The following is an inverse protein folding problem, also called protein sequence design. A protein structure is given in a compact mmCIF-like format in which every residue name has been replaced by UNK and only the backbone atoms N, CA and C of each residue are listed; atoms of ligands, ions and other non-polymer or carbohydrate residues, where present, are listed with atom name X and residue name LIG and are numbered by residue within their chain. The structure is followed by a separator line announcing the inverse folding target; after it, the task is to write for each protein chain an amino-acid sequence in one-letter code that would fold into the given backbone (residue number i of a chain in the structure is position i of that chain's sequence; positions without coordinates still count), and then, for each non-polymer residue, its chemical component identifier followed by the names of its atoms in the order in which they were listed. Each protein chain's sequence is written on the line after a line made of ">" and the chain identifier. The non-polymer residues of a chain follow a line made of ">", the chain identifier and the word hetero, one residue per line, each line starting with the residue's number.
data_IF_700364854512
#
_entry.id   IF_700364854512
#
_cell.length_a   1.000
_cell.length_b   1.000
_cell.length_c   1.000
_cell.angle_alpha   90.00
_cell.angle_beta   90.00
_cell.angle_gamma   90.00
#
_symmetry.space_group_name_H-M   'P 1'
#
loop_
_entity.id
_entity.type
_entity.pdbx_description
1 polymer ?
#
# COMPACT_ATOMS: atom_id res chain seq x y z
N UNK A 1 23.65 -9.56 11.69
CA UNK A 1 23.07 -9.17 10.38
C UNK A 1 21.74 -10.25 10.09
N UNK A 2 21.06 -9.81 9.52
CA UNK A 2 20.01 -10.12 9.35
C UNK A 2 19.67 -11.67 7.95
N UNK A 3 20.43 -12.78 8.30
CA UNK A 3 20.27 -14.14 7.39
C UNK A 3 19.38 -13.45 6.35
N UNK A 4 17.80 -13.43 6.51
CA UNK A 4 17.43 -13.30 4.95
C UNK A 4 17.40 -12.24 4.28
N UNK A 5 18.25 -11.28 4.60
CA UNK A 5 18.16 -9.75 3.77
C UNK A 5 19.55 -9.51 3.86
N UNK A 6 20.40 -10.02 4.47
CA UNK A 6 22.19 -9.66 4.03
C UNK A 6 22.29 -8.07 5.27
N UNK A 7 21.04 -7.85 5.66
CA UNK A 7 21.44 -5.86 6.38
C UNK A 7 22.34 -6.26 7.71
N UNK A 8 22.78 -5.33 7.87
CA UNK A 8 23.46 -5.63 9.04
C UNK A 8 22.86 -4.26 10.32
N UNK A 9 22.84 -4.64 11.45
CA UNK A 9 22.55 -3.26 12.39
C UNK A 9 23.63 -3.58 13.66
N UNK A 10 24.65 -2.23 13.68
CA UNK A 10 25.26 -1.82 14.57
C UNK A 10 25.23 -0.85 15.72
N UNK A 11 25.81 -1.34 16.87
CA UNK A 11 25.23 -0.40 17.92
C UNK A 11 26.53 0.51 18.04
N UNK A 12 26.74 1.42 18.67
CA UNK A 12 27.72 2.65 19.26
C UNK A 12 27.28 3.14 20.49
N UNK A 13 28.56 3.35 20.92
CA UNK A 13 27.64 3.60 22.93
C UNK A 13 29.10 5.28 22.91
N UNK A 14 28.27 6.10 24.08
CA UNK A 14 29.39 6.92 24.39
C UNK A 14 30.43 6.27 25.67
N UNK A 15 31.38 7.32 25.67
CA UNK A 15 32.44 6.09 27.04
C UNK A 15 31.57 6.33 28.24
N UNK A 16 30.40 6.43 28.99
CA UNK A 16 29.68 6.47 29.60
C UNK A 16 29.40 5.64 29.53
N UNK A 17 28.13 4.84 28.58
CA UNK A 17 27.87 4.05 28.46
C UNK A 17 26.35 3.98 28.57
N UNK A 18 25.84 5.32 28.62
CA UNK A 18 24.42 5.96 29.16
C UNK A 18 23.59 6.30 28.01
N UNK A 19 24.68 6.59 26.97
CA UNK A 19 23.70 6.95 25.66
C UNK A 19 24.71 6.34 24.08
N UNK A 20 23.30 5.45 23.54
CA UNK A 20 24.14 4.94 22.08
C UNK A 20 23.35 5.08 20.90
N UNK A 21 24.12 4.31 19.93
CA UNK A 21 23.00 4.77 18.71
C UNK A 21 23.18 3.20 17.96
N UNK A 22 22.11 3.04 17.51
CA UNK A 22 22.20 1.90 16.49
C UNK A 22 21.65 2.06 15.47
N UNK A 23 22.21 1.60 14.27
CA UNK A 23 22.20 2.32 13.06
C UNK A 23 22.11 1.17 12.12
N UNK A 24 21.18 0.94 10.81
CA UNK A 24 20.70 -0.05 10.08
C UNK A 24 21.29 -0.16 8.87
N UNK A 25 22.54 -0.89 8.08
CA UNK A 25 22.66 -0.44 7.20
C UNK A 25 22.54 -1.41 6.06
N UNK A 26 22.07 -1.15 4.90
CA UNK A 26 21.83 -1.90 3.77
C UNK A 26 23.08 -2.78 3.15
N UNK A 27 22.38 -3.79 2.84
CA UNK A 27 24.09 -4.96 1.68
C UNK A 27 24.91 -4.09 1.39
N UNK A 28 24.16 -2.83 0.41
CA UNK A 28 25.17 -1.51 -0.42
C UNK A 28 26.06 -0.88 0.41
N UNK A 29 25.95 -1.23 1.54
CA UNK A 29 26.63 -0.14 2.54
C UNK A 29 25.57 1.26 2.64
N UNK A 30 24.60 1.56 2.62
CA UNK A 30 24.17 2.14 2.89
C UNK A 30 23.30 2.64 4.07
N UNK A 31 23.14 3.69 5.02
CA UNK A 31 22.43 4.03 5.83
C UNK A 31 21.07 3.72 5.70
N UNK A 32 20.30 3.09 6.17
CA UNK A 32 18.54 2.81 6.27
C UNK A 32 18.16 4.04 6.98
N UNK A 33 18.19 3.60 8.54
CA UNK A 33 17.88 4.58 9.78
C UNK A 33 19.16 4.80 10.79
N UNK A 34 19.42 5.75 11.38
CA UNK A 34 19.72 6.09 12.77
C UNK A 34 18.93 6.23 13.88
N UNK A 35 18.96 5.78 15.10
CA UNK A 35 18.27 5.54 16.16
C UNK A 35 18.78 5.76 17.53
N UNK A 36 18.40 6.92 18.36
CA UNK A 36 19.57 7.07 19.33
C UNK A 36 18.54 5.72 20.52
N UNK A 37 19.63 5.45 21.95
CA UNK A 37 19.45 4.68 22.75
C UNK A 37 19.37 5.52 23.77
N UNK A 38 18.42 4.77 24.75
CA UNK A 38 18.59 5.94 26.02
C UNK A 38 18.89 4.34 26.86
N UNK A 39 20.16 3.94 28.07
CA UNK A 39 20.14 2.80 28.45
C UNK A 39 21.63 2.22 27.94
N UNK A 40 22.20 1.58 28.17
CA UNK A 40 23.27 0.43 28.27
C UNK A 40 22.51 -0.97 27.40
N UNK A 41 22.93 -1.34 25.90
CA UNK A 41 22.58 -2.23 25.56
C UNK A 41 23.78 -3.14 24.62
N UNK A 42 23.66 -4.22 25.90
CA UNK A 42 25.10 -5.30 25.49
C UNK A 42 24.55 -6.88 24.55
N UNK A 43 23.20 -6.70 24.27
CA UNK A 43 23.05 -7.18 23.28
C UNK A 43 22.25 -7.19 22.65
N UNK A 44 22.24 -7.82 20.79
CA UNK A 44 21.16 -7.49 20.05
C UNK A 44 20.98 -8.21 18.86
N UNK A 45 20.03 -8.97 18.80
CA UNK A 45 19.35 -9.91 17.62
C UNK A 45 18.57 -9.11 16.55
N UNK A 46 18.50 -9.46 15.39
CA UNK A 46 17.83 -9.24 14.36
C UNK A 46 16.94 -10.44 14.31
N UNK A 47 15.72 -10.27 13.97
CA UNK A 47 14.78 -11.83 13.63
C UNK A 47 14.39 -11.52 12.08
N UNK A 48 13.57 -12.68 11.88
CA UNK A 48 13.68 -12.98 10.60
C UNK A 48 12.78 -11.87 9.47
N UNK A 49 11.83 -11.41 10.61
CA UNK A 49 11.44 -10.14 9.87
C UNK A 49 11.86 -8.90 9.69
N UNK A 50 13.04 -8.84 10.28
CA UNK A 50 14.24 -7.24 10.28
C UNK A 50 13.41 -6.68 11.76
N UNK A 51 12.71 -7.03 12.70
CA UNK A 51 12.87 -6.20 14.04
C UNK A 51 14.28 -6.81 14.63
N UNK A 52 14.24 -5.36 15.19
CA UNK A 52 15.91 -4.94 16.22
C UNK A 52 15.32 -5.43 17.67
N UNK A 53 15.87 -6.49 18.24
CA UNK A 53 15.41 -6.64 19.78
C UNK A 53 17.10 -6.79 20.78
N UNK A 54 17.15 -5.48 21.26
CA UNK A 54 18.12 -5.00 21.89
C UNK A 54 18.09 -5.68 23.90
N UNK A 55 19.08 -5.73 24.56
CA UNK A 55 18.78 -6.41 25.52
C UNK A 55 20.13 -5.83 26.47
N UNK A 56 19.76 -5.29 27.59
CA UNK A 56 20.54 -4.86 28.95
C UNK A 56 20.36 -5.85 29.60
N UNK A 57 21.83 -6.47 29.10
CA UNK A 57 22.13 -7.56 30.62
C UNK A 57 22.31 -7.27 32.22
N UNK A 58 22.85 -5.92 32.10
CA UNK A 58 22.58 -5.46 33.47
C UNK A 58 21.31 -4.41 34.44
N UNK A 59 20.98 -4.20 33.24
CA UNK A 59 19.35 -3.46 33.73
C UNK A 59 18.20 -4.90 33.96
N UNK A 60 18.27 -5.78 32.96
CA UNK A 60 17.29 -6.68 32.93
C UNK A 60 16.33 -5.47 31.97
N UNK A 61 16.18 -5.13 30.80
CA UNK A 61 15.74 -4.21 30.12
C UNK A 61 15.92 -5.02 28.81
N UNK A 62 15.00 -4.99 28.07
CA UNK A 62 14.64 -5.25 26.39
C UNK A 62 14.11 -4.19 26.00
N UNK A 63 14.44 -3.81 24.86
CA UNK A 63 14.11 -2.98 23.93
C UNK A 63 13.75 -3.34 22.23
N UNK A 64 13.05 -3.42 21.95
CA UNK A 64 12.48 -3.81 20.89
C UNK A 64 12.15 -2.63 19.54
N UNK A 65 12.52 -2.38 18.53
CA UNK A 65 12.10 -1.50 17.15
C UNK A 65 11.86 -2.45 15.91
N UNK A 66 11.06 -2.19 15.46
CA UNK A 66 10.08 -2.31 14.28
C UNK A 66 12.01 -2.65 12.94
N UNK A 67 11.34 -3.34 11.93
CA UNK A 67 12.39 -3.45 11.17
C UNK A 67 12.43 -1.80 10.15
N UNK A 68 11.75 -0.81 10.57
CA UNK A 68 11.67 0.49 10.19
C UNK A 68 12.32 1.30 10.99
N UNK A 69 13.05 0.71 12.20
CA UNK A 69 13.26 2.05 13.00
C UNK A 69 12.10 2.30 13.95
N UNK A 70 11.05 2.31 13.98
CA UNK A 70 9.94 2.62 14.96
C UNK A 70 10.23 1.55 16.50
N UNK A 71 10.12 2.43 17.94
CA UNK A 71 10.04 1.42 18.97
C UNK A 71 8.76 1.14 19.16
N UNK A 72 9.26 0.07 19.60
CA UNK A 72 7.77 -0.99 19.45
C UNK A 72 7.74 -1.19 21.58
N UNK A 73 8.60 -1.76 21.71
CA UNK A 73 8.24 -1.64 22.98
C UNK A 73 9.56 -1.41 24.22
N UNK A 74 10.11 -1.31 25.19
CA UNK A 74 10.78 -0.99 26.27
C UNK A 74 10.53 -1.27 27.72
N UNK A 75 11.17 -2.16 28.24
CA UNK A 75 10.52 -2.93 29.44
C UNK A 75 11.53 -3.18 30.13
N UNK A 76 11.02 -3.40 31.20
CA UNK A 76 12.22 -4.61 32.50
C UNK A 76 11.41 -5.83 32.52
N UNK A 77 12.47 -6.32 32.12
CA UNK A 77 12.24 -8.29 32.07
C UNK A 77 11.82 -8.64 33.69
N UNK A 78 11.95 -7.95 34.52
CA UNK A 78 12.18 -8.53 35.87
C UNK A 78 11.15 -7.95 36.43
N UNK A 79 10.07 -8.11 38.13
CA UNK A 79 9.27 -7.14 38.69
C UNK A 79 10.94 -6.69 39.82
N UNK A 80 11.18 -5.43 39.93
CA UNK A 80 12.30 -4.81 40.33
C UNK A 80 13.83 -5.73 41.08
N UNK A 81 14.38 -6.42 40.17
CA UNK A 81 15.86 -7.30 40.38
C UNK A 81 16.49 -7.55 39.20
N UNK A 82 17.45 -6.97 39.18
CA UNK A 82 18.88 -6.93 37.67
C UNK A 82 18.75 -8.42 37.57
N UNK A 83 18.47 -9.00 36.85
CA UNK A 83 18.78 -10.40 36.33
C UNK A 83 19.41 -10.25 35.08
N UNK A 84 20.50 -10.97 34.94
CA UNK A 84 21.47 -10.90 34.09
C UNK A 84 20.67 -11.44 32.80
N UNK A 85 20.52 -11.29 32.21
CA UNK A 85 20.13 -12.14 30.99
C UNK A 85 21.66 -12.37 29.71
N UNK A 86 21.68 -13.92 29.26
CA UNK A 86 22.98 -14.25 29.03
C UNK A 86 22.50 -14.19 27.00
N UNK A 87 21.12 -14.72 26.86
CA UNK A 87 20.06 -14.85 24.97
C UNK A 87 19.18 -14.62 25.50
N UNK A 88 18.98 -14.14 24.31
CA UNK A 88 17.09 -13.89 23.52
C UNK A 88 16.84 -14.81 22.42
N UNK A 89 15.82 -15.37 22.68
CA UNK A 89 15.50 -16.03 21.55
C UNK A 89 14.13 -15.57 21.08
N UNK A 90 14.13 -15.51 19.86
CA UNK A 90 12.30 -15.31 19.07
C UNK A 90 12.16 -16.71 18.63
N UNK A 91 10.78 -16.96 19.13
CA UNK A 91 10.57 -18.26 18.75
C UNK A 91 9.74 -18.08 17.72
N UNK A 92 9.27 -19.40 16.61
CA UNK A 92 8.70 -19.13 15.71
C UNK A 92 7.26 -18.45 15.55
N UNK A 93 6.87 -18.67 17.19
CA UNK A 93 5.24 -17.73 17.15
C UNK A 93 5.43 -16.65 17.15
N UNK A 94 6.59 -15.62 17.50
CA UNK A 94 6.85 -14.09 17.60
C UNK A 94 7.19 -13.95 19.50
N UNK A 95 7.05 -14.99 19.54
CA UNK A 95 7.48 -14.97 21.65
C UNK A 95 9.00 -14.56 21.58
N UNK A 96 8.94 -14.16 22.96
CA UNK A 96 10.53 -13.19 23.47
C UNK A 96 11.12 -14.38 24.62
N UNK A 97 11.71 -15.10 24.42
CA UNK A 97 12.23 -15.63 25.70
C UNK A 97 13.78 -15.33 25.74
N UNK A 98 14.14 -15.33 27.18
CA UNK A 98 14.85 -14.81 27.94
C UNK A 98 15.87 -15.62 28.72
N UNK A 99 17.21 -16.13 28.47
CA UNK A 99 18.01 -17.24 29.07
C UNK A 99 18.54 -16.70 30.49
N UNK A 100 18.42 -16.33 31.84
CA UNK A 100 19.18 -15.95 32.69
C UNK A 100 20.45 -16.50 33.66
N UNK A 101 20.89 -16.20 33.72
CA UNK A 101 21.93 -16.56 34.81
C UNK A 101 21.24 -17.43 35.88
N UNK A 102 22.25 -18.73 35.97
CA UNK A 102 21.75 -19.91 36.65
C UNK A 102 20.50 -20.50 35.81
N UNK A 103 20.68 -20.51 34.32
CA UNK A 103 19.30 -21.18 33.73
C UNK A 103 18.14 -20.68 33.32
N UNK A 104 17.88 -20.14 34.29
CA UNK A 104 16.44 -18.87 33.93
C UNK A 104 15.55 -19.06 33.02
N UNK A 105 14.84 -19.67 32.52
CA UNK A 105 13.76 -19.05 31.29
C UNK A 105 13.05 -18.38 31.64
N UNK A 106 13.16 -17.20 31.38
CA UNK A 106 11.98 -16.09 31.10
C UNK A 106 11.42 -15.49 29.90
N UNK A 107 9.88 -15.98 29.58
CA UNK A 107 9.45 -15.78 28.80
C UNK A 107 8.53 -14.22 28.77
N UNK A 108 8.74 -13.39 27.89
CA UNK A 108 7.59 -12.07 27.92
C UNK A 108 6.16 -12.97 27.63
N UNK A 109 5.94 -12.16 28.45
CA UNK A 109 4.38 -12.49 28.39
C UNK A 109 3.52 -11.88 27.36
N UNK A 110 2.29 -12.24 27.09
CA UNK A 110 1.30 -12.87 25.83
C UNK A 110 2.02 -11.28 25.51
N UNK A 111 2.26 -11.63 24.02
CA UNK A 111 2.36 -10.38 22.71
C UNK A 111 0.79 -10.12 21.81
N UNK A 112 0.56 -8.86 21.70
CA UNK A 112 -0.12 -8.99 20.83
C UNK A 112 0.35 -8.28 19.42
N UNK A 113 -0.37 -8.57 18.07
CA UNK A 113 0.11 -8.65 17.03
C UNK A 113 -0.84 -8.36 16.13
N UNK A 114 -0.82 -7.17 14.98
CA UNK A 114 -1.76 -6.88 14.28
C UNK A 114 -1.06 -7.40 12.88
N UNK A 115 -2.13 -7.56 11.87
CA UNK A 115 -1.31 -7.89 10.61
C UNK A 115 -1.60 -6.64 9.52
N UNK A 116 -1.08 -6.82 8.54
CA UNK A 116 -0.47 -6.03 7.34
C UNK A 116 -1.82 -6.09 6.63
N UNK A 117 -2.38 -5.47 5.94
CA UNK A 117 -3.65 -5.83 4.83
C UNK A 117 -3.55 -5.16 3.64
N UNK A 118 -3.52 -6.05 2.40
CA UNK A 118 -3.30 -5.56 1.06
C UNK A 118 -4.71 -6.03 0.38
N UNK A 119 -5.10 -4.85 -0.62
CA UNK A 119 -6.73 -5.16 -0.47
C UNK A 119 -7.28 -4.22 -2.30
N UNK A 120 -7.95 -5.16 -3.42
CA UNK A 120 -8.28 -3.90 -4.70
C UNK A 120 -9.41 -3.20 -4.16
N UNK A 121 -9.60 -2.29 -4.14
CA UNK A 121 -11.08 -1.44 -4.33
C UNK A 121 -11.74 -1.87 -5.51
N UNK A 122 -12.98 -2.24 -4.23
CA UNK A 122 -14.07 -3.40 -5.63
C UNK A 122 -14.82 -2.39 -6.61
N UNK A 123 -15.04 -2.83 -7.56
CA UNK A 123 -16.20 -2.28 -8.50
C UNK A 123 -16.90 -1.67 -8.34
N UNK A 124 -18.11 -2.61 -7.14
CA UNK A 124 -19.18 -1.97 -6.97
C UNK A 124 -19.16 -2.54 -5.33
N UNK A 125 -19.95 -2.06 -4.63
CA UNK A 125 -20.42 -2.71 -3.09
C UNK A 125 -19.49 -2.44 -2.14
N UNK A 126 -19.38 -3.19 -1.73
CA UNK A 126 -17.75 -3.92 -0.55
C UNK A 126 -16.84 -4.86 -0.73
N UNK A 127 -15.79 -4.25 -0.22
CA UNK A 127 -14.75 -5.92 -0.10
C UNK A 127 -14.37 -5.94 1.53
N UNK A 128 -13.65 -6.93 1.89
CA UNK A 128 -13.73 -7.01 3.14
C UNK A 128 -12.01 -6.66 3.81
N UNK A 129 -11.37 -5.94 4.06
CA UNK A 129 -9.96 -5.69 4.36
C UNK A 129 -9.92 -6.62 5.74
N UNK A 130 -9.32 -7.91 6.12
CA UNK A 130 -9.69 -8.31 7.03
C UNK A 130 -8.06 -8.37 7.79
N UNK A 131 -7.95 -8.00 8.87
CA UNK A 131 -7.14 -7.51 9.76
C UNK A 131 -6.88 -8.96 11.11
N UNK A 132 -6.06 -9.36 11.13
CA UNK A 132 -5.97 -10.56 12.09
C UNK A 132 -4.91 -10.53 13.62
N UNK A 133 -5.54 -10.18 14.21
CA UNK A 133 -5.05 -10.10 15.71
C UNK A 133 -4.55 -11.15 16.60
N UNK A 134 -3.49 -11.20 16.79
CA UNK A 134 -3.11 -12.48 17.19
C UNK A 134 -2.43 -12.05 18.22
N UNK A 135 -3.07 -12.98 19.65
CA UNK A 135 -1.87 -13.13 20.82
C UNK A 135 -0.79 -14.23 20.88
N UNK A 136 0.15 -13.78 21.02
CA UNK A 136 1.37 -15.13 21.54
C UNK A 136 1.65 -15.37 23.05
N UNK A 137 1.46 -16.55 23.69
CA UNK A 137 1.42 -16.75 24.90
C UNK A 137 -0.36 -16.11 25.84
N UNK A 138 0.38 -16.89 27.05
CA UNK A 138 -0.72 -16.18 28.22
C UNK A 138 -0.30 -16.93 29.64
N UNK A 139 -0.45 -15.87 29.99
CA UNK A 139 -0.21 -16.16 31.73
C UNK A 139 -1.28 -16.92 32.11
N UNK A 140 -0.83 -17.72 33.24
CA UNK A 140 -2.10 -18.34 34.15
C UNK A 140 -1.75 -17.31 35.90
N UNK A 141 -2.56 -18.02 36.06
CA UNK A 141 -3.20 -17.69 38.38
C UNK A 141 -2.37 -19.00 38.69
N UNK A 142 -1.92 -18.28 39.93
CA UNK A 142 -0.68 -19.59 40.59
C UNK A 142 -1.29 -20.97 40.64
N UNK A 143 -2.57 -21.35 40.93
CA UNK A 143 -3.52 -22.51 40.17
C UNK A 143 -3.49 -22.64 38.83
N UNK A 144 -2.79 -22.24 37.91
CA UNK A 144 -2.51 -22.84 36.19
C UNK A 144 -3.97 -22.30 35.07
N UNK A 145 -4.92 -21.64 35.94
CA UNK A 145 -5.94 -20.81 35.01
C UNK A 145 -5.24 -19.78 34.02
N UNK A 146 -5.47 -19.98 32.95
CA UNK A 146 -5.65 -18.95 32.08
C UNK A 146 -5.86 -17.37 32.32
N UNK A 147 -5.33 -16.64 32.33
CA UNK A 147 -5.62 -15.07 32.39
C UNK A 147 -6.16 -14.61 30.95
N UNK A 148 -7.57 -13.95 31.07
CA UNK A 148 -8.15 -13.17 29.64
C UNK A 148 -7.45 -12.33 29.79
N UNK A 149 -7.10 -11.79 27.92
CA UNK A 149 -6.26 -10.64 27.48
C UNK A 149 -7.20 -10.03 26.70
N UNK A 150 -7.72 -8.69 27.08
CA UNK A 150 -8.46 -7.85 26.36
C UNK A 150 -7.56 -6.55 25.44
N UNK A 151 -7.92 -6.36 24.51
CA UNK A 151 -7.04 -5.02 23.80
C UNK A 151 -8.45 -3.96 22.39
N UNK A 152 -8.40 -3.29 22.94
CA UNK A 152 -9.32 -2.39 21.94
C UNK A 152 -8.40 -1.76 20.52
N UNK A 153 -9.16 -1.40 19.84
CA UNK A 153 -8.65 -1.39 18.68
C UNK A 153 -10.01 -0.19 17.88
N UNK A 154 -9.10 0.90 16.99
CA UNK A 154 -9.61 1.38 16.07
C UNK A 154 -9.19 1.77 15.15
N UNK A 155 -9.80 1.90 13.51
CA UNK A 155 -9.18 2.40 12.36
C UNK A 155 -8.89 4.07 12.24
N UNK A 156 -8.37 4.04 11.66
CA UNK A 156 -7.16 5.54 11.10
C UNK A 156 -7.00 6.30 10.14
N UNK A 157 -7.64 7.15 9.50
CA UNK A 157 -7.11 7.53 8.20
C UNK A 157 -5.94 8.14 8.33
N UNK A 158 -5.59 7.73 6.76
CA UNK A 158 -4.43 8.73 6.52
C UNK A 158 -4.41 9.30 5.24
N UNK A 159 -4.20 7.97 3.49
CA UNK A 159 -4.21 8.73 2.57
C UNK A 159 -5.98 7.96 1.99
N UNK A 160 -6.27 7.19 2.79
CA UNK A 160 -7.41 6.78 2.53
C UNK A 160 -8.50 7.38 3.60
N UNK A 161 -9.48 8.28 3.48
CA UNK A 161 -10.55 8.60 4.37
C UNK A 161 -12.35 8.06 4.26
N UNK A 162 -12.73 7.96 5.39
CA UNK A 162 -13.91 7.33 5.89
C UNK A 162 -14.99 7.96 4.93
N UNK A 163 -14.51 8.64 4.51
CA UNK A 163 -15.85 9.38 3.31
C UNK A 163 -16.24 8.99 2.03
N UNK A 164 -15.19 7.87 1.49
CA UNK A 164 -14.79 7.34 0.28
C UNK A 164 -14.20 5.99 0.08
N UNK A 165 -13.66 5.78 1.20
CA UNK A 165 -12.90 4.41 1.08
C UNK A 165 -12.94 3.12 2.01
N UNK A 166 -13.24 3.70 3.50
CA UNK A 166 -13.51 2.39 3.91
C UNK A 166 -14.79 2.82 5.07
N UNK A 167 -14.93 1.67 5.97
CA UNK A 167 -15.92 2.61 7.13
C UNK A 167 -15.70 1.73 7.96
N UNK A 168 -15.31 3.39 8.80
CA UNK A 168 -14.62 3.16 10.45
C UNK A 168 -15.12 1.73 11.49
N UNK A 169 -14.49 1.09 11.92
CA UNK A 169 -14.38 0.47 13.09
C UNK A 169 -13.33 0.73 14.05
N UNK A 170 -14.55 0.22 15.42
CA UNK A 170 -13.75 0.54 16.56
C UNK A 170 -14.24 -0.69 17.48
N UNK A 171 -13.64 -0.87 18.63
CA UNK A 171 -14.54 -2.22 19.38
C UNK A 171 -13.41 -2.64 20.80
N UNK A 172 -13.39 -3.71 20.72
CA UNK A 172 -12.75 -4.32 21.53
C UNK A 172 -12.76 -5.89 21.50
N UNK A 173 -11.51 -6.72 21.62
CA UNK A 173 -11.39 -8.11 21.73
C UNK A 173 -10.52 -8.59 22.81
N UNK A 174 -11.51 -9.54 23.04
CA UNK A 174 -11.12 -10.16 24.41
C UNK A 174 -10.66 -11.38 23.73
N UNK A 175 -9.42 -12.09 24.33
CA UNK A 175 -8.75 -13.56 24.16
C UNK A 175 -8.50 -14.31 25.14
N UNK A 176 -9.54 -15.76 25.58
CA UNK A 176 -9.56 -16.43 26.48
C UNK A 176 -8.61 -17.52 25.95
N UNK A 177 -7.65 -17.87 26.25
CA UNK A 177 -6.43 -18.58 25.78
C UNK A 177 -7.11 -20.29 27.18
N UNK A 178 -7.06 -21.31 26.17
CA UNK A 178 -7.40 -22.65 26.72
C UNK A 178 -6.20 -23.51 26.36
N UNK A 179 -6.60 -23.92 27.69
CA UNK A 179 -5.18 -25.43 27.68
C UNK A 179 -6.04 -26.75 26.67
N UNK A 180 -4.71 -27.01 26.31
CA UNK A 180 -5.47 -28.22 25.26
C UNK A 180 -5.38 -28.25 23.49
N UNK A 181 -4.83 -27.32 23.00
CA UNK A 181 -4.48 -27.82 21.39
C UNK A 181 -2.78 -27.27 21.71
N UNK A 182 -2.49 -27.97 20.60
CA UNK A 182 -0.62 -27.39 19.80
C UNK A 182 -0.62 -26.41 19.50
N UNK A 183 -1.47 -25.90 19.21
CA UNK A 183 -1.72 -24.07 18.93
C UNK A 183 -1.91 -23.49 20.43
N UNK A 184 -1.73 -24.08 22.08
CA UNK A 184 -2.31 -23.18 22.77
C UNK A 184 -1.67 -21.97 23.03
N UNK A 185 -0.11 -21.54 22.26
CA UNK A 185 0.07 -20.47 22.68
C UNK A 185 -0.03 -19.46 21.71
N UNK A 186 -1.10 -19.58 20.69
CA UNK A 186 -1.32 -18.57 19.39
C UNK A 186 -2.86 -18.89 19.45
N UNK A 187 -3.20 -17.56 19.64
CA UNK A 187 -4.99 -17.20 19.81
C UNK A 187 -5.11 -16.14 18.63
N UNK A 188 -5.60 -16.54 17.69
CA UNK A 188 -6.21 -15.28 16.33
C UNK A 188 -7.80 -15.28 16.30
N UNK A 189 -7.72 -13.47 16.28
CA UNK A 189 -9.00 -12.88 15.88
C UNK A 189 -9.09 -12.42 14.85
N UNK A 190 -10.55 -11.88 14.05
CA UNK A 190 -10.06 -11.13 13.22
C UNK A 190 -11.04 -9.91 13.19
N UNK A 191 -10.56 -8.80 12.55
CA UNK A 191 -11.42 -7.73 12.70
C UNK A 191 -11.55 -7.66 11.46
N UNK A 192 -12.83 -7.27 11.09
CA UNK A 192 -13.31 -6.82 9.41
C UNK A 192 -13.69 -5.11 9.18
N UNK A 193 -12.97 -4.79 8.20
CA UNK A 193 -13.23 -3.54 8.01
C UNK A 193 -13.81 -3.63 6.18
N UNK A 194 -14.78 -2.80 6.04
CA UNK A 194 -15.19 -2.53 4.89
C UNK A 194 -14.38 -1.77 3.88
N UNK A 195 -13.95 -2.32 2.81
CA UNK A 195 -13.74 -1.10 2.13
C UNK A 195 -14.42 -1.26 0.96
N UNK A 196 -14.83 0.00 0.69
CA UNK A 196 -16.04 0.75 -0.64
C UNK A 196 -15.26 1.27 -2.03
N UNK A 197 -16.42 0.53 -2.52
CA UNK A 197 -16.50 1.33 -4.24
C UNK A 197 -16.79 2.73 -3.98
N UNK A 198 -15.95 3.71 -5.17
CA UNK A 198 -16.09 4.35 -5.64
C UNK A 198 -15.89 4.66 -6.73
N UNK A 199 -16.37 5.73 -7.79
CA UNK A 199 -16.52 6.22 -9.11
C UNK A 199 -14.85 7.17 -9.42
N UNK A 200 -14.12 7.05 -8.63
CA UNK A 200 -12.80 7.49 -8.29
C UNK A 200 -11.41 6.92 -8.94
N UNK A 201 -10.21 7.27 -9.54
CA UNK A 201 -9.00 6.87 -9.80
C UNK A 201 -8.01 7.64 -8.96
N UNK A 202 -7.92 6.79 -7.62
CA UNK A 202 -7.06 7.51 -6.92
C UNK A 202 -5.37 7.40 -6.52
N UNK A 203 -5.35 6.27 -7.00
CA UNK A 203 -4.14 5.40 -7.03
C UNK A 203 -4.18 4.72 -5.55
N UNK A 204 -2.67 4.19 -4.81
CA UNK A 204 -2.52 3.63 -3.66
C UNK A 204 -3.01 4.77 -2.72
N UNK A 205 -3.90 3.79 -1.69
CA UNK A 205 -4.58 4.34 -0.24
C UNK A 205 -3.95 3.60 0.31
N UNK A 206 -3.99 4.51 1.55
CA UNK A 206 -3.72 3.91 3.39
C UNK A 206 -4.35 4.16 4.20
N UNK A 207 -4.91 3.25 4.83
CA UNK A 207 -5.30 3.50 6.39
C UNK A 207 -4.93 2.14 7.38
N UNK A 208 -5.13 2.42 8.93
CA UNK A 208 -4.42 1.90 9.86
C UNK A 208 -5.50 1.36 10.66
N UNK A 209 -5.02 0.10 10.88
CA UNK A 209 -6.05 -0.21 12.59
C UNK A 209 -5.09 -0.64 13.50
N UNK A 210 -5.47 0.29 14.85
CA UNK A 210 -4.37 0.41 15.84
C UNK A 210 -5.27 0.10 16.84
N UNK A 211 -4.28 -0.55 17.71
CA UNK A 211 -4.65 -1.73 18.84
C UNK A 211 -4.08 -0.73 20.34
N UNK A 212 -5.28 -0.59 21.10
CA UNK A 212 -4.92 0.33 22.25
C UNK A 212 -5.32 -0.57 23.62
N UNK A 213 -5.04 0.22 24.72
CA UNK A 213 -5.36 0.06 26.01
C UNK A 213 -5.13 -1.72 25.69
N UNK A 214 -4.62 -2.36 25.52
CA UNK A 214 -4.10 -3.85 26.11
C UNK A 214 -3.72 -4.01 27.40
N UNK A 215 -4.85 -4.67 28.21
CA UNK A 215 -5.07 -5.35 29.31
C UNK A 215 -4.32 -6.66 29.43
N UNK A 216 -3.39 -6.75 30.23
CA UNK A 216 -2.35 -8.18 30.88
C UNK A 216 -2.33 -9.44 29.44
N UNK A 217 -1.53 -7.89 28.74
CA UNK A 217 -0.54 -8.33 27.53
C UNK A 217 0.33 -6.99 26.69
N UNK A 218 0.99 -7.13 26.11
CA UNK A 218 1.85 -6.00 25.15
C UNK A 218 1.51 -5.82 24.09
N UNK A 219 1.54 -4.49 23.36
CA UNK A 219 1.18 -4.32 22.10
C UNK A 219 2.26 -4.42 21.60
N UNK A 220 2.65 -5.46 21.23
CA UNK A 220 4.34 -5.95 20.15
C UNK A 220 4.12 -5.24 18.51
N UNK A 221 3.22 -5.57 18.21
CA UNK A 221 2.88 -4.83 16.94
C UNK A 221 1.38 -4.20 16.77
N UNK A 222 1.36 -2.70 17.26
CA UNK A 222 -0.06 -2.16 17.77
C UNK A 222 -0.41 -1.60 16.38
N UNK A 223 -0.03 -1.65 14.75
CA UNK A 223 -0.46 -0.67 13.72
C UNK A 223 -0.40 -2.05 12.88
N UNK A 224 -1.30 -2.36 12.38
CA UNK A 224 -1.66 -3.02 10.64
C UNK A 224 -2.12 -2.05 9.59
N UNK A 225 -1.26 -2.11 8.96
CA UNK A 225 -1.47 -1.14 7.61
C UNK A 225 -2.16 -1.84 6.54
N UNK A 226 -3.61 -1.01 6.07
CA UNK A 226 -4.11 -1.59 4.84
C UNK A 226 -3.70 -0.58 3.55
N UNK A 227 -3.22 -1.55 2.36
CA UNK A 227 -3.07 -0.91 1.30
C UNK A 227 -3.94 -1.14 0.57
N UNK A 228 -4.80 -0.14 0.15
CA UNK A 228 -6.13 -0.32 -0.89
C UNK A 228 -5.64 0.34 -2.09
N UNK A 229 -5.62 -1.06 -3.35
CA UNK A 229 -4.99 -0.80 -4.68
C UNK A 229 -6.32 0.02 -5.38
N UNK A 230 -6.44 0.49 -6.74
CA UNK A 230 -7.34 1.19 -7.62
C UNK A 230 -7.65 0.10 -8.23
N UNK A 231 -9.15 -0.23 -8.18
CA UNK A 231 -9.78 -0.67 -9.56
C UNK A 231 -9.74 -0.89 -10.88
N UNK A 232 -9.74 -1.80 -11.73
CA UNK A 232 -8.90 -1.81 -12.86
C UNK A 232 -10.25 -0.73 -13.42
N UNK A 233 -9.69 0.50 -13.80
CA UNK A 233 -10.28 1.90 -14.64
C UNK A 233 -9.82 0.90 -16.43
N UNK A 234 -11.00 1.29 -17.36
CA UNK A 234 -10.96 1.14 -18.95
C UNK A 234 -11.12 2.34 -19.47
N UNK A 235 -9.95 2.75 -20.64
CA UNK A 235 -9.53 3.95 -21.58
C UNK A 235 -10.78 3.24 -22.46
N UNK A 236 -11.72 3.75 -23.20
CA UNK A 236 -12.72 3.55 -23.75
C UNK A 236 -12.94 5.28 -24.98
N UNK A 237 -13.23 4.82 -26.07
CA UNK A 237 -13.90 6.03 -27.19
C UNK A 237 -15.24 6.35 -26.93
N UNK A 238 -15.28 7.51 -26.47
CA UNK A 238 -16.88 7.80 -25.92
C UNK A 238 -17.64 8.39 -27.26
N UNK A 239 -16.99 9.43 -28.02
CA UNK A 239 -17.57 9.73 -29.74
C UNK A 239 -15.84 10.00 -30.26
N UNK A 240 -16.75 10.18 -31.97
CA UNK A 240 -15.77 10.70 -32.56
C UNK A 240 -16.68 11.58 -33.60
N UNK A 241 -16.18 13.07 -33.93
CA UNK A 241 -16.70 13.93 -34.34
C UNK A 241 -16.07 14.00 -36.18
N UNK A 242 -16.59 13.66 -36.97
CA UNK A 242 -16.24 14.35 -38.54
C UNK A 242 -15.66 15.09 -38.38
N UNK A 243 -14.86 15.18 -39.19
CA UNK A 243 -13.67 16.40 -39.90
C UNK A 243 -14.09 17.20 -41.12
N UNK A 244 -14.18 18.65 -41.85
CA UNK A 244 -14.69 18.71 -42.71
C UNK A 244 -12.63 19.46 -43.10
N UNK A 245 -12.24 19.11 -44.37
CA UNK A 245 -10.90 19.78 -44.82
C UNK A 245 -10.99 21.09 -44.63
N UNK A 246 -9.67 21.62 -44.36
CA UNK A 246 -9.21 23.20 -43.76
C UNK A 246 -10.13 23.97 -43.31
N UNK A 247 -11.31 23.50 -42.05
CA UNK A 247 -12.26 24.38 -41.72
C UNK A 247 -13.08 23.75 -40.37
N UNK A 248 -12.72 22.25 -40.03
CA UNK A 248 -13.27 21.20 -38.80
C UNK A 248 -12.43 20.22 -38.76
N UNK A 249 -11.99 20.17 -37.32
CA UNK A 249 -10.96 19.29 -37.23
C UNK A 249 -11.96 18.26 -36.85
N UNK A 250 -11.16 17.20 -36.93
CA UNK A 250 -11.51 15.33 -36.32
C UNK A 250 -11.15 15.39 -34.99
N UNK A 251 -12.54 15.28 -34.44
CA UNK A 251 -12.14 15.10 -32.65
C UNK A 251 -12.70 13.53 -32.06
N UNK A 252 -11.61 12.95 -31.40
CA UNK A 252 -11.56 11.88 -30.68
C UNK A 252 -12.24 12.25 -29.82
N UNK A 253 -13.16 11.96 -28.65
CA UNK A 253 -13.28 11.96 -27.46
C UNK A 253 -13.10 11.04 -26.50
N UNK A 254 -11.79 10.85 -25.73
CA UNK A 254 -11.92 9.25 -24.91
C UNK A 254 -12.57 9.70 -23.11
N UNK A 255 -12.94 8.67 -22.72
CA UNK A 255 -13.67 8.48 -21.25
C UNK A 255 -12.78 7.24 -20.32
N UNK A 256 -12.26 7.66 -19.23
CA UNK A 256 -12.28 6.59 -17.81
C UNK A 256 -13.80 6.09 -17.63
N UNK A 257 -13.67 4.68 -17.40
CA UNK A 257 -14.47 3.60 -17.29
C UNK A 257 -14.59 2.64 -16.43
N UNK A 258 -15.01 2.18 -15.26
CA UNK A 258 -15.14 0.83 -15.03
C UNK A 258 -15.39 -0.04 -16.27
N UNK A 259 -14.89 -1.62 -16.09
CA UNK A 259 -15.46 -2.29 -16.74
C UNK A 259 -16.87 -2.87 -17.19
N UNK A 260 -17.41 -2.40 -16.28
CA UNK A 260 -18.99 -2.36 -16.17
C UNK A 260 -19.74 -1.06 -17.13
N UNK A 261 -18.91 -0.21 -17.45
CA UNK A 261 -18.97 1.03 -18.33
C UNK A 261 -19.24 2.58 -17.13
N UNK A 262 -19.38 1.74 -15.64
CA UNK A 262 -19.33 3.18 -15.18
C UNK A 262 -18.14 4.13 -14.96
N UNK A 263 -18.49 5.62 -15.69
CA UNK A 263 -17.57 6.60 -15.95
C UNK A 263 -16.84 6.81 -14.23
N UNK A 264 -15.51 7.02 -14.69
CA UNK A 264 -14.76 7.10 -13.53
C UNK A 264 -14.00 8.55 -13.76
N UNK A 265 -13.74 9.11 -12.47
CA UNK A 265 -12.70 10.49 -12.93
C UNK A 265 -11.76 10.66 -12.20
N UNK A 266 -10.92 11.14 -13.11
CA UNK A 266 -9.28 11.22 -12.00
C UNK A 266 -9.26 11.79 -10.93
N UNK A 267 -8.82 10.87 -9.81
CA UNK A 267 -8.53 12.19 -8.75
C UNK A 267 -7.12 11.56 -8.43
N UNK A 268 -6.27 11.15 -8.63
CA UNK A 268 -4.76 10.73 -8.57
C UNK A 268 -3.99 11.99 -7.78
N UNK A 269 -4.64 13.06 -8.20
CA UNK A 269 -3.61 14.64 -7.92
C UNK A 269 -2.81 14.61 -9.29
N UNK A 270 -2.43 13.57 -10.19
CA UNK A 270 -1.63 14.10 -11.50
C UNK A 270 -2.43 13.68 -13.08
N UNK A 271 -1.52 13.87 -13.97
CA UNK A 271 -2.43 14.00 -15.07
C UNK A 271 -2.27 11.99 -15.29
N UNK A 272 -3.60 11.56 -16.12
CA UNK A 272 -3.31 10.53 -16.63
C UNK A 272 -2.78 10.70 -18.44
N UNK A 273 -2.17 10.43 -18.91
CA UNK A 273 -1.85 10.46 -20.34
C UNK A 273 -1.53 8.95 -21.38
N UNK A 274 -2.66 9.29 -21.97
CA UNK A 274 -3.08 8.05 -22.83
C UNK A 274 -2.04 8.37 -24.61
N UNK A 275 -0.97 8.07 -24.58
CA UNK A 275 -0.64 7.92 -25.90
C UNK A 275 -0.49 7.41 -26.74
N UNK A 276 -0.89 8.07 -28.15
CA UNK A 276 -1.23 7.00 -29.33
C UNK A 276 -0.18 6.97 -30.83
N UNK A 277 -0.72 6.46 -31.78
CA UNK A 277 0.23 6.57 -32.86
C UNK A 277 -1.07 6.00 -33.81
N UNK A 278 -1.00 7.47 -35.37
CA UNK A 278 -1.90 7.06 -36.57
C UNK A 278 -1.53 5.63 -36.98
N UNK A 279 -2.75 5.27 -37.19
CA UNK A 279 -3.23 3.78 -37.73
C UNK A 279 -3.22 3.87 -39.12
N UNK A 280 -3.23 2.75 -39.91
CA UNK A 280 -3.28 2.41 -41.28
C UNK A 280 -5.22 2.95 -41.51
N UNK A 281 -5.58 4.12 -42.03
CA UNK A 281 -6.61 4.73 -42.46
C UNK A 281 -6.55 4.88 -44.25
N UNK A 282 -7.55 5.33 -44.76
CA UNK A 282 -7.56 5.72 -46.29
C UNK A 282 -6.69 7.64 -46.38
N UNK A 283 -7.23 8.18 -45.65
CA UNK A 283 -6.54 9.94 -45.41
C UNK A 283 -4.88 9.65 -45.57
N UNK A 284 -4.23 10.59 -46.16
CA UNK A 284 -3.08 10.66 -46.15
C UNK A 284 -2.13 12.27 -45.58
N UNK A 285 -1.38 13.01 -45.80
CA UNK A 285 -0.64 13.89 -45.39
C UNK A 285 -1.12 15.02 -45.80
N UNK A 286 -1.93 14.90 -46.95
CA UNK A 286 -2.59 15.96 -47.83
C UNK A 286 -3.72 16.41 -47.06
N UNK A 287 -4.42 15.60 -46.34
CA UNK A 287 -6.07 15.41 -45.41
C UNK A 287 -5.85 15.64 -44.20
N UNK A 288 -4.71 15.49 -43.56
CA UNK A 288 -4.47 16.02 -42.15
C UNK A 288 -3.28 15.89 -41.74
N UNK A 289 -3.44 16.69 -40.44
CA UNK A 289 -1.55 17.13 -40.37
C UNK A 289 -1.13 16.39 -39.01
N UNK A 290 -0.17 15.13 -40.01
CA UNK A 290 0.47 13.91 -39.17
C UNK A 290 1.37 14.33 -38.33
N UNK A 291 1.91 15.87 -38.31
CA UNK A 291 3.09 16.52 -36.90
C UNK A 291 2.73 16.29 -35.47
N UNK A 292 1.76 15.86 -35.35
CA UNK A 292 1.20 15.84 -33.98
C UNK A 292 0.99 14.83 -33.33
N UNK A 293 1.57 13.79 -32.64
CA UNK A 293 1.34 12.61 -31.72
C UNK A 293 0.11 12.50 -30.80
N UNK A 294 -0.77 11.62 -31.47
CA UNK A 294 -2.18 11.85 -30.67
C UNK A 294 -1.51 11.46 -29.65
N UNK A 295 -2.02 12.12 -28.47
CA UNK A 295 -2.11 12.14 -27.30
C UNK A 295 -3.31 13.09 -26.14
N UNK A 296 -3.73 12.30 -25.63
CA UNK A 296 -4.93 12.36 -24.32
C UNK A 296 -4.39 12.54 -23.61
N UNK A 297 -5.06 13.60 -22.56
CA UNK A 297 -4.85 14.23 -20.88
C UNK A 297 -5.83 14.35 -20.26
N UNK A 298 -6.09 13.02 -19.16
CA UNK A 298 -6.89 13.78 -18.41
C UNK A 298 -6.46 14.03 -17.02
N UNK A 299 -6.67 15.52 -16.88
CA UNK A 299 -6.14 15.70 -15.77
C UNK A 299 -6.85 15.33 -14.41
N UNK A 300 -6.20 16.48 -13.27
CA UNK A 300 -7.13 15.69 -11.87
C UNK A 300 -8.90 16.60 -12.57
N UNK A 301 -9.27 16.00 -11.48
CA UNK A 301 -10.92 16.30 -11.73
C UNK A 301 -11.71 15.66 -13.10
N UNK A 302 -10.81 15.16 -14.68
CA UNK A 302 -11.64 14.75 -15.23
C UNK A 302 -11.83 13.66 -15.32
N UNK A 303 -13.09 13.11 -16.11
CA UNK A 303 -13.55 11.95 -16.69
C UNK A 303 -13.58 11.44 -18.35
N UNK A 304 -13.36 12.17 -18.77
CA UNK A 304 -13.18 12.87 -20.32
C UNK A 304 -12.45 13.49 -20.93
N UNK A 305 -11.61 13.51 -21.97
CA UNK A 305 -10.68 14.41 -23.04
C UNK A 305 -10.77 14.01 -23.90
N UNK A 306 -10.09 14.84 -24.58
CA UNK A 306 -10.18 14.82 -26.11
C UNK A 306 -8.47 15.60 -26.83
N UNK A 307 -8.47 14.93 -28.04
CA UNK A 307 -7.81 15.19 -28.87
C UNK A 307 -7.70 15.38 -30.24
N UNK A 308 -7.56 16.54 -30.83
CA UNK A 308 -8.42 16.95 -32.11
C UNK A 308 -7.25 16.53 -33.39
N UNK A 309 -7.20 16.01 -34.59
CA UNK A 309 -6.68 15.98 -36.11
C UNK A 309 -7.01 17.44 -36.89
N UNK A 310 -6.19 17.94 -37.10
CA UNK A 310 -6.22 19.40 -37.79
C UNK A 310 -5.94 18.99 -39.18
N UNK A 311 -7.64 19.14 -39.48
CA UNK A 311 -7.41 18.79 -41.53
C UNK A 311 -6.70 19.93 -42.19
N UNK A 312 -6.31 19.37 -43.03
CA UNK A 312 -5.69 20.32 -44.26
C UNK A 312 -6.90 20.77 -45.36
N UNK A 313 -6.35 21.36 -46.18
CA UNK A 313 -7.31 21.75 -47.38
C UNK A 313 -6.69 21.58 -48.83
N UNK A 314 -6.91 20.74 -49.07
CA UNK A 314 -6.05 20.62 -51.11
C UNK A 314 -7.41 21.17 -51.75
N UNK A 315 -6.69 20.52 -53.16
CA UNK A 315 -7.51 20.99 -54.18
C UNK A 315 -8.01 19.60 -55.00
N UNK A 316 -8.10 18.33 -54.34
CA UNK A 316 -9.11 17.31 -54.76
C UNK A 316 -10.00 17.63 -54.50
N UNK A 317 -10.70 16.93 -54.91
CA UNK A 317 -12.52 16.25 -54.38
C UNK A 317 -12.53 15.00 -54.36
N UNK A 318 -12.49 14.34 -53.57
CA UNK A 318 -12.72 13.12 -53.11
C UNK A 318 -13.40 12.71 -52.05
N UNK A 319 -13.69 11.16 -51.97
CA UNK A 319 -14.85 10.57 -51.20
C UNK A 319 -14.09 11.09 -50.19
N UNK A 320 -15.19 10.47 -48.76
CA UNK A 320 -14.97 10.80 -47.10
C UNK A 320 -13.87 9.95 -47.31
N UNK A 321 -12.92 10.21 -45.91
CA UNK A 321 -11.60 9.03 -46.30
C UNK A 321 -11.43 9.04 -44.18
N UNK A 322 -10.73 8.10 -43.93
CA UNK A 322 -10.72 7.51 -42.87
C UNK A 322 -9.29 7.74 -42.17
N UNK A 323 -9.28 8.59 -40.92
CA UNK A 323 -7.98 8.76 -40.03
C UNK A 323 -8.30 7.88 -38.60
N UNK A 324 -6.90 6.81 -38.60
CA UNK A 324 -7.18 6.01 -37.70
C UNK A 324 -6.36 6.34 -36.46
N UNK A 325 -6.22 6.64 -35.10
CA UNK A 325 -5.60 6.46 -34.28
C UNK A 325 -5.13 5.42 -33.25
N UNK A 326 -4.77 4.66 -32.92
CA UNK A 326 -4.18 3.52 -32.54
C UNK A 326 -3.56 3.76 -30.54
N UNK A 327 -4.45 4.08 -29.80
CA UNK A 327 -3.61 4.89 -28.53
C UNK A 327 -3.06 3.05 -28.06
N UNK A 328 -1.50 2.77 -27.16
CA UNK A 328 -1.43 1.60 -27.10
C UNK A 328 -0.20 2.32 -25.84
N UNK A 329 -0.61 2.86 -25.19
CA UNK A 329 0.36 3.59 -23.91
C UNK A 329 -0.70 4.32 -22.86
N UNK A 330 -0.49 3.86 -21.79
CA UNK A 330 -0.78 4.44 -20.67
C UNK A 330 -0.27 4.91 -19.70
N UNK A 331 0.48 5.95 -19.22
CA UNK A 331 1.05 6.77 -18.34
C UNK A 331 0.06 7.27 -17.07
N UNK A 332 -0.26 6.45 -15.84
CA UNK A 332 -0.75 6.68 -14.82
C UNK A 332 0.36 7.15 -13.30
N UNK A 333 -0.14 7.46 -12.29
CA UNK A 333 0.37 7.47 -10.86
C UNK A 333 0.80 5.80 -10.70
N UNK A 334 1.59 5.53 -9.99
CA UNK A 334 1.85 4.68 -9.14
C UNK A 334 0.43 3.81 -8.54
N UNK A 335 0.29 2.77 -8.66
CA UNK A 335 -1.01 1.92 -8.00
C UNK A 335 -2.57 2.46 -8.42
N UNK A 336 -2.16 3.02 -9.78
CA UNK A 336 -3.74 3.52 -10.14
C UNK A 336 -3.43 2.27 -11.28
N UNK A 337 -4.65 1.65 -11.61
CA UNK A 337 -4.49 0.96 -12.40
C UNK A 337 -5.37 0.45 -14.18
N UNK A 338 -4.80 1.69 -14.73
CA UNK A 338 -5.69 2.48 -15.71
C UNK A 338 -5.00 1.69 -17.22
N UNK A 339 -5.91 0.81 -17.93
CA UNK A 339 -5.51 -0.06 -19.42
C UNK A 339 -6.67 0.24 -20.52
N UNK A 340 -6.36 -0.46 -21.22
CA UNK A 340 -7.46 -0.33 -22.48
C UNK A 340 -7.95 -1.85 -22.37
N UNK A 341 -9.61 -2.11 -23.07
CA UNK A 341 -9.74 -3.43 -23.04
C UNK A 341 -8.95 -4.13 -24.07
N UNK A 342 -7.68 -4.14 -24.12
CA UNK A 342 -6.89 -5.20 -25.16
C UNK A 342 -5.43 -4.39 -25.40
N UNK A 343 -5.39 -4.85 -26.13
CA UNK A 343 -3.45 -4.43 -26.26
C UNK A 343 -3.41 -2.60 -26.50
N UNK A 344 -4.59 -2.52 -27.36
CA UNK A 344 -4.66 -1.22 -27.50
C UNK A 344 -6.44 -0.84 -27.60
N UNK A 345 -6.19 0.63 -27.78
CA UNK A 345 -7.62 0.99 -28.25
C UNK A 345 -7.79 1.87 -29.77
N UNK A 346 -8.42 1.12 -30.83
CA UNK A 346 -8.36 1.98 -31.67
C UNK A 346 -9.29 2.71 -32.14
N UNK A 347 -9.27 3.71 -32.72
CA UNK A 347 -10.38 4.86 -32.85
C UNK A 347 -10.37 5.36 -34.80
N UNK A 348 -11.32 5.21 -34.86
CA UNK A 348 -11.44 5.81 -36.51
C UNK A 348 -12.33 7.15 -36.60
N UNK A 349 -11.80 8.07 -37.32
CA UNK A 349 -12.72 9.29 -37.42
C UNK A 349 -12.57 9.88 -39.12
N UNK A 350 -13.68 10.30 -39.24
CA UNK A 350 -14.06 10.56 -41.04
C UNK A 350 -13.61 11.97 -41.24
N UNK A 351 -12.66 12.27 -42.09
CA UNK A 351 -12.26 13.34 -43.00
C UNK A 351 -13.60 13.49 -44.31
N UNK A 352 -13.93 14.63 -44.65
CA UNK A 352 -14.75 14.56 -45.84
C UNK A 352 -14.60 16.18 -46.84
N UNK A 353 -14.17 16.86 -47.42
CA UNK A 353 -14.30 17.22 -48.57
C UNK A 353 -14.87 18.61 -48.25
N UNK A 354 -14.96 19.89 -48.67
CA UNK A 354 -15.80 21.01 -48.66
C UNK A 354 -17.14 20.58 -49.38
N UNK A 355 -18.14 20.98 -49.76
CA UNK A 355 -19.07 21.06 -51.00
C UNK A 355 -18.58 22.26 -51.66
N UNK A 356 -18.02 21.85 -53.18
CA UNK A 356 -17.91 21.91 -54.14
C UNK A 356 -18.47 23.64 -53.87
N UNK A 357 -17.62 24.69 -53.57
CA UNK A 357 -18.26 25.77 -54.00
C UNK A 357 -18.22 26.49 -55.53
N UNK A 358 -19.75 26.62 -56.30
CA UNK A 358 -19.91 26.67 -57.61
C UNK A 358 -19.57 28.36 -57.52
N UNK A 359 -17.94 28.40 -58.36
CA UNK A 359 -17.83 29.74 -58.68
C UNK A 359 -18.82 30.51 -59.85
#
# INVERSE_FOLDING_TARGET
>A
MNPATGESVVTTYDMGGRRGTFIRIHPTGKVEFERSLDGNFDKMKVTNSGEILLLSSSEGRVCMFSSTGEKEFDRYVTDNKPTAYRQAYTASSGELLFLGAGGRLVKLGHGLYVSDVKITKPVNGIATAIFTVTLTGYATTKEGAPIPVSVGYATQEKTANIANNFTPVKGKLSFTPSRGTADRYLVKQDIEVSVKANNLIEGMKEFELVLSDAQQSYLVKPVGKAVIEDQQAVVKLVRTEQGEEGTKDILYELGLFKPDGTPLTNSTGANIIVDGIYGEGTADALDFDMGLTPRVIFANGSQKSSFSVKTLEDTRYELPKTVVINFNKVHCLSGSNVAFEGELLSCSGVVVDQPARLM
#
